data_IF_477305096176
#
_entry.id   IF_477305096176
#
_cell.length_a   1.000
_cell.length_b   1.000
_cell.length_c   1.000
_cell.angle_alpha   90.00
_cell.angle_beta   90.00
_cell.angle_gamma   90.00
#
_symmetry.space_group_name_H-M   'P 1'
#
loop_
_entity.id
_entity.type
_entity.pdbx_description
1 polymer ?
#
# COMPACT_ATOMS: atom_id res chain seq x y z
N UNK A 1 -17.54 -7.47 16.41
CA UNK A 1 -17.36 -6.25 15.34
C UNK A 1 -17.03 -5.94 13.80
N UNK A 2 -17.93 -5.69 12.84
CA UNK A 2 -17.22 -5.72 11.55
C UNK A 2 -16.32 -4.88 11.59
N UNK A 3 -15.39 -4.97 10.72
CA UNK A 3 -14.47 -3.65 10.38
C UNK A 3 -14.61 -3.31 9.03
N UNK A 4 -14.84 -1.32 9.06
CA UNK A 4 -15.00 -1.02 8.02
C UNK A 4 -14.12 -0.72 7.14
N UNK A 5 -13.99 -1.89 5.80
CA UNK A 5 -12.76 -2.00 5.05
C UNK A 5 -13.53 -2.30 4.00
N UNK A 6 -13.13 -1.29 3.03
CA UNK A 6 -13.11 -1.19 1.40
C UNK A 6 -12.45 -2.17 0.65
N UNK A 7 -13.34 -2.73 -0.65
CA UNK A 7 -12.64 -4.03 -1.18
C UNK A 7 -11.17 -3.46 -1.68
N UNK A 8 -10.82 -2.41 -1.91
CA UNK A 8 -9.57 -1.95 -2.29
C UNK A 8 -8.97 -1.70 -1.27
N UNK A 9 -8.82 -1.64 0.02
CA UNK A 9 -8.44 -1.75 1.20
C UNK A 9 -8.02 -3.31 1.13
N UNK A 10 -9.05 -4.02 1.50
CA UNK A 10 -8.84 -5.67 1.40
C UNK A 10 -8.20 -5.94 0.33
N UNK A 11 -8.18 -6.08 -0.81
CA UNK A 11 -7.29 -6.15 -1.82
C UNK A 11 -5.32 -5.88 -1.50
N UNK A 12 -5.29 -4.98 -0.94
CA UNK A 12 -4.18 -4.32 -0.64
C UNK A 12 -3.48 -5.28 0.89
N UNK A 13 -4.51 -5.76 1.58
CA UNK A 13 -4.36 -6.89 2.45
C UNK A 13 -3.75 -8.16 1.90
N UNK A 14 -3.88 -8.50 0.88
CA UNK A 14 -3.51 -9.80 -0.06
C UNK A 14 -2.56 -10.05 -0.11
N UNK A 15 -1.74 -8.48 0.13
CA UNK A 15 -0.22 -8.48 -0.59
C UNK A 15 1.02 -8.86 0.67
N UNK A 16 -0.02 -8.59 1.99
CA UNK A 16 0.65 -8.97 3.25
C UNK A 16 1.16 -10.19 3.64
N UNK A 17 2.31 -10.61 3.64
CA UNK A 17 2.27 -12.36 4.32
C UNK A 17 2.36 -12.11 5.65
N UNK A 18 1.95 -13.73 5.95
CA UNK A 18 1.88 -13.94 7.34
C UNK A 18 3.04 -13.43 8.00
N UNK A 19 2.79 -12.96 9.32
CA UNK A 19 3.84 -12.37 10.22
C UNK A 19 4.55 -11.37 9.53
N UNK A 20 3.96 -10.63 8.93
CA UNK A 20 5.04 -9.83 8.41
C UNK A 20 4.77 -8.22 9.36
N UNK A 21 5.51 -7.28 9.67
CA UNK A 21 5.45 -5.84 10.54
C UNK A 21 4.85 -5.03 9.07
N UNK A 22 4.11 -4.93 9.24
CA UNK A 22 3.41 -3.62 8.34
C UNK A 22 3.58 -2.49 8.97
N UNK A 23 4.36 -1.07 7.66
CA UNK A 23 4.13 0.26 7.83
C UNK A 23 3.28 0.51 7.05
N UNK A 24 1.84 1.07 7.45
CA UNK A 24 0.55 1.42 7.27
C UNK A 24 0.56 2.92 7.09
N UNK A 25 0.76 3.57 5.84
CA UNK A 25 1.29 4.90 5.60
C UNK A 25 0.27 5.93 4.96
N UNK A 26 -0.43 6.71 5.60
CA UNK A 26 -1.53 7.32 5.63
C UNK A 26 -2.59 6.11 6.06
N UNK A 27 -2.88 5.88 7.02
CA UNK A 27 -3.49 5.35 7.74
C UNK A 27 -5.12 5.16 7.94
N UNK A 28 -4.98 6.59 8.11
CA UNK A 28 -6.43 7.49 8.21
C UNK A 28 -7.01 7.24 9.37
N UNK A 29 -8.39 5.64 9.24
CA UNK A 29 -8.66 6.10 10.81
C UNK A 29 -8.32 4.31 10.95
N UNK A 30 -7.05 3.62 10.43
CA UNK A 30 -6.39 2.64 10.95
C UNK A 30 -7.19 1.22 10.76
N UNK A 31 -8.26 1.47 9.78
CA UNK A 31 -8.73 0.04 9.84
C UNK A 31 -8.23 -1.10 8.97
N UNK A 32 -6.63 -0.83 8.01
CA UNK A 32 -6.32 -1.92 7.06
C UNK A 32 -5.19 -2.53 8.29
N UNK A 33 -4.64 -1.66 9.38
CA UNK A 33 -4.04 -2.37 10.10
C UNK A 33 -4.56 -3.02 11.14
N UNK A 34 -5.64 -2.52 11.53
CA UNK A 34 -6.99 -3.32 12.57
C UNK A 34 -7.10 -4.61 11.79
N UNK A 35 -7.65 -4.43 10.63
CA UNK A 35 -7.93 -6.23 9.80
C UNK A 35 -6.88 -6.68 10.03
N UNK A 36 -5.39 -6.35 9.51
CA UNK A 36 -4.35 -7.15 9.33
C UNK A 36 -4.05 -8.14 10.67
N UNK A 37 -4.58 -7.46 12.01
CA UNK A 37 -4.09 -8.08 13.41
C UNK A 37 -5.20 -8.46 13.52
N UNK A 38 -6.25 -8.42 13.52
CA UNK A 38 -7.50 -9.21 14.29
C UNK A 38 -7.67 -10.30 13.45
N UNK A 39 -7.34 -10.23 12.16
CA UNK A 39 -7.06 -12.05 11.21
C UNK A 39 -6.00 -12.75 11.42
N UNK A 40 -4.71 -12.05 12.24
CA UNK A 40 -3.28 -12.96 12.53
C UNK A 40 -3.09 -12.72 11.49
N UNK A 41 -3.00 -12.12 10.31
CA UNK A 41 -1.92 -11.74 8.92
C UNK A 41 -0.86 -10.78 9.30
N UNK A 42 -0.80 -9.79 10.15
CA UNK A 42 0.53 -8.91 10.43
C UNK A 42 0.54 -9.29 11.92
N UNK A 43 1.98 -9.15 12.46
CA UNK A 43 2.73 -9.45 13.75
C UNK A 43 2.40 -8.19 14.49
N UNK A 44 2.74 -7.15 13.50
CA UNK A 44 2.44 -5.99 14.58
C UNK A 44 2.30 -4.96 13.46
N UNK A 45 1.81 -3.36 13.35
CA UNK A 45 1.56 -2.55 12.84
C UNK A 45 2.04 -1.22 13.38
N UNK A 46 3.32 -0.35 12.06
CA UNK A 46 3.47 0.75 12.36
C UNK A 46 2.25 2.09 11.10
N UNK A 47 1.23 2.28 12.31
CA UNK A 47 0.89 3.20 11.36
C UNK A 47 1.26 4.34 11.26
N UNK A 48 0.99 5.75 10.06
CA UNK A 48 1.34 7.02 10.22
C UNK A 48 0.24 8.18 9.06
N UNK A 49 0.26 9.08 9.70
CA UNK A 49 -0.85 9.48 9.02
C UNK A 49 0.26 11.36 8.99
N UNK A 50 0.02 11.97 8.19
CA UNK A 50 0.44 13.34 8.29
C UNK A 50 -0.64 14.77 9.29
N UNK A 51 -1.95 14.04 9.20
CA UNK A 51 -2.88 14.76 10.01
C UNK A 51 -3.26 14.23 11.46
N UNK A 52 -3.49 14.72 12.38
CA UNK A 52 -3.70 14.68 13.66
C UNK A 52 -4.87 13.94 13.84
N UNK A 53 -5.77 14.41 13.13
CA UNK A 53 -7.05 14.04 13.68
C UNK A 53 -7.34 12.49 13.09
N UNK A 54 -6.74 12.41 12.00
CA UNK A 54 -7.10 10.51 11.44
C UNK A 54 -6.45 9.93 12.41
N UNK A 55 -4.88 10.04 12.64
CA UNK A 55 -4.12 9.37 13.77
C UNK A 55 -5.10 8.96 14.62
N UNK A 56 -5.15 9.98 15.53
CA UNK A 56 -6.24 9.69 16.56
C UNK A 56 -7.40 9.23 16.81
N UNK A 57 -8.13 9.05 15.28
CA UNK A 57 -8.61 8.23 15.10
C UNK A 57 -8.67 6.77 14.79
N UNK A 58 -7.36 6.44 14.41
CA UNK A 58 -6.71 5.34 14.15
C UNK A 58 -6.69 4.07 15.71
N UNK A 59 -5.59 5.75 16.51
CA UNK A 59 -6.02 4.97 18.44
C UNK A 59 -7.13 4.86 18.68
N UNK A 60 -8.14 5.53 18.66
CA UNK A 60 -9.37 5.28 19.07
C UNK A 60 -9.95 3.71 18.59
N UNK A 61 -9.72 4.06 17.50
CA UNK A 61 -10.36 2.41 16.87
C UNK A 61 -9.88 1.54 17.85
N UNK A 62 -7.98 1.46 17.44
CA UNK A 62 -7.00 -0.22 17.68
C UNK A 62 -7.32 -0.29 18.88
N UNK A 63 -7.98 0.51 19.89
CA UNK A 63 -8.35 0.51 20.98
C UNK A 63 -9.54 -0.26 21.51
N UNK A 64 -10.35 0.37 20.45
CA UNK A 64 -12.00 -0.43 20.61
C UNK A 64 -12.03 -1.83 19.94
N UNK A 65 -10.91 -2.15 19.25
CA UNK A 65 -10.83 -3.37 18.67
C UNK A 65 -10.10 -4.67 19.27
N UNK A 66 -9.50 -3.66 20.28
CA UNK A 66 -8.48 -4.73 20.94
C UNK A 66 -7.06 -5.02 20.53
N UNK A 67 -6.50 -3.85 19.73
CA UNK A 67 -5.49 -4.20 19.31
C UNK A 67 -4.39 -3.39 19.09
N UNK A 68 -4.81 -2.36 20.34
CA UNK A 68 -3.71 -1.07 20.43
C UNK A 68 -1.69 -1.80 20.43
N UNK A 69 -2.28 -2.80 21.79
CA UNK A 69 -0.82 -2.91 21.68
C UNK A 69 -0.01 -3.63 20.82
N UNK A 70 -0.24 -3.65 19.55
CA UNK A 70 0.56 -4.37 18.75
C UNK A 70 0.14 -3.68 17.61
N UNK A 71 0.16 -2.50 17.65
CA UNK A 71 0.06 -0.61 17.15
C UNK A 71 0.76 0.44 17.51
N UNK A 72 1.79 1.04 16.60
CA UNK A 72 2.63 2.30 17.40
C UNK A 72 1.95 3.38 15.98
N UNK A 73 1.75 4.38 16.64
CA UNK A 73 1.42 5.57 15.68
C UNK A 73 2.26 6.47 15.63
N UNK A 74 2.02 7.63 14.54
CA UNK A 74 3.39 8.42 14.42
C UNK A 74 2.73 9.64 13.56
N UNK A 75 2.56 10.56 13.96
CA UNK A 75 2.73 11.85 12.94
C UNK A 75 3.49 11.79 11.91
N UNK A 76 3.31 12.04 11.05
CA UNK A 76 4.79 11.81 9.98
C UNK A 76 3.83 12.10 8.36
N UNK A 77 4.83 12.96 7.85
CA UNK A 77 4.95 13.49 6.59
C UNK A 77 5.47 12.00 5.45
N UNK A 78 4.86 11.04 5.27
CA UNK A 78 4.79 9.97 4.80
C UNK A 78 5.59 8.77 5.87
N UNK A 79 6.87 8.27 5.30
CA UNK A 79 7.54 7.74 6.12
C UNK A 79 9.03 8.19 7.25
N UNK A 80 8.98 9.76 6.84
CA UNK A 80 10.23 9.91 7.00
C UNK A 80 10.51 10.03 8.53
N UNK A 81 9.17 9.77 9.67
CA UNK A 81 9.73 9.80 11.31
C UNK A 81 9.04 8.48 11.70
N UNK A 82 8.66 7.54 10.54
CA UNK A 82 8.14 5.74 10.87
C UNK A 82 9.67 5.19 11.24
N UNK A 83 9.78 4.28 12.13
CA UNK A 83 10.65 3.29 12.53
C UNK A 83 10.86 2.05 11.36
N UNK A 84 11.81 1.90 10.83
CA UNK A 84 12.40 1.52 9.85
C UNK A 84 12.22 -0.16 10.18
N UNK A 85 11.54 -0.72 11.34
CA UNK A 85 12.00 -2.05 11.09
C UNK A 85 10.29 -2.70 11.05
N UNK A 86 9.98 -3.03 9.59
CA UNK A 86 8.93 -3.41 8.94
C UNK A 86 9.50 -4.35 8.21
N UNK A 87 8.47 -5.26 7.33
CA UNK A 87 8.97 -5.98 6.40
C UNK A 87 7.84 -5.24 5.09
N UNK A 88 6.75 -5.39 5.50
CA UNK A 88 6.24 -4.64 4.45
C UNK A 88 5.59 -3.31 4.30
N UNK A 89 5.80 -2.01 3.48
CA UNK A 89 4.67 -0.77 3.61
C UNK A 89 3.28 -0.77 2.46
N UNK A 90 2.42 -0.59 3.39
CA UNK A 90 1.34 -0.34 2.67
C UNK A 90 1.24 0.98 2.64
N UNK A 91 0.84 1.77 1.11
CA UNK A 91 0.68 3.27 0.66
C UNK A 91 -0.77 3.01 -0.37
N UNK A 92 -2.17 3.41 1.03
CA UNK A 92 -3.49 3.33 0.02
C UNK A 92 -3.90 4.44 -0.18
N UNK A 93 -4.40 4.64 -1.56
CA UNK A 93 -5.76 5.80 -1.50
C UNK A 93 -5.21 6.84 -1.97
N UNK A 94 -3.77 6.95 -1.92
CA UNK A 94 -2.93 8.20 -2.75
C UNK A 94 -2.97 8.23 -4.46
N UNK A 95 -2.88 9.86 -4.79
CA UNK A 95 -2.12 10.16 -6.05
C UNK A 95 -0.81 9.52 -6.20
N UNK A 96 -0.50 9.39 -7.55
CA UNK A 96 0.98 9.03 -7.76
C UNK A 96 2.19 9.87 -7.18
N UNK A 97 1.81 11.31 -7.26
CA UNK A 97 2.56 12.38 -7.49
C UNK A 97 2.86 12.22 -5.62
N UNK A 98 1.79 12.14 -4.79
CA UNK A 98 2.32 11.62 -3.11
C UNK A 98 3.05 10.53 -3.07
N UNK A 99 2.45 9.50 -3.58
CA UNK A 99 3.40 8.14 -3.76
C UNK A 99 5.37 8.61 -4.02
N UNK A 100 5.09 9.05 -5.17
CA UNK A 100 6.39 9.47 -5.74
C UNK A 100 7.02 10.16 -4.53
N UNK A 101 6.68 11.23 -3.71
CA UNK A 101 7.41 12.15 -2.97
C UNK A 101 7.63 11.76 -1.47
N UNK A 102 6.70 10.21 -0.91
CA UNK A 102 7.02 9.38 0.17
C UNK A 102 8.17 8.77 -0.58
N UNK A 103 7.87 7.90 -1.32
CA UNK A 103 9.28 6.98 -2.27
C UNK A 103 10.47 7.68 -2.34
N UNK A 104 10.94 9.21 -2.98
CA UNK A 104 12.14 9.80 -2.81
C UNK A 104 12.65 9.97 -1.45
N UNK A 105 11.47 10.57 -0.54
CA UNK A 105 11.86 11.07 1.09
C UNK A 105 12.62 9.38 1.72
N UNK A 106 12.82 8.53 1.24
CA UNK A 106 12.91 7.10 1.64
C UNK A 106 13.69 6.12 0.64
N UNK A 107 15.14 6.44 0.37
CA UNK A 107 15.86 5.99 -0.49
C UNK A 107 16.50 4.16 -0.11
N UNK A 108 16.03 4.47 1.59
CA UNK A 108 16.76 3.12 1.57
C UNK A 108 15.81 2.36 1.62
N UNK A 109 14.51 2.42 1.16
CA UNK A 109 13.42 0.97 0.72
C UNK A 109 13.91 0.81 -0.72
N UNK A 110 14.93 1.28 -1.26
CA UNK A 110 15.71 0.39 -2.29
C UNK A 110 16.57 -0.39 -2.00
N UNK A 111 16.18 -1.50 -1.33
CA UNK A 111 16.52 -3.02 -0.56
C UNK A 111 15.36 -4.06 -0.94
N UNK A 112 16.14 -4.85 -1.04
CA UNK A 112 14.92 -6.68 -1.07
C UNK A 112 14.44 -6.83 0.25
N UNK A 113 15.19 -6.14 1.36
CA UNK A 113 14.25 -6.20 2.83
C UNK A 113 12.97 -5.98 2.61
N UNK A 114 12.81 -5.03 1.54
CA UNK A 114 11.32 -3.90 1.59
C UNK A 114 10.28 -4.87 1.02
N UNK A 115 9.15 -5.32 1.21
CA UNK A 115 8.37 -4.99 -0.22
C UNK A 115 7.36 -3.68 0.41
N UNK A 116 6.67 -3.31 -1.09
CA UNK A 116 5.71 -2.51 -0.77
C UNK A 116 4.26 -2.63 -1.81
N UNK A 117 3.23 -2.67 -1.18
CA UNK A 117 1.76 -3.06 -1.64
C UNK A 117 1.33 -0.92 -1.73
N UNK A 118 0.94 -0.63 -2.92
CA UNK A 118 0.50 0.65 -3.29
C UNK A 118 -0.69 0.32 -4.22
N UNK A 119 -1.36 1.24 -3.88
CA UNK A 119 -2.79 1.44 -3.98
C UNK A 119 -2.83 2.91 -4.89
N UNK A 120 -2.87 3.10 -6.04
CA UNK A 120 -2.78 4.54 -6.61
C UNK A 120 -4.35 4.68 -7.44
N UNK A 121 -4.52 6.28 -6.85
CA UNK A 121 -6.26 6.97 -7.50
C UNK A 121 -6.05 7.66 -8.65
N UNK A 122 -4.48 7.78 -8.84
CA UNK A 122 -4.82 8.71 -10.11
C UNK A 122 -3.20 9.14 -10.61
N UNK A 123 -2.81 8.84 -12.19
CA UNK A 123 -1.81 9.24 -12.93
C UNK A 123 -1.49 7.79 -12.52
N UNK A 124 -1.68 7.06 -12.88
CA UNK A 124 -1.09 5.52 -12.51
C UNK A 124 0.34 4.73 -13.83
N UNK A 125 -0.23 5.46 -14.58
CA UNK A 125 1.36 4.94 -15.96
C UNK A 125 2.52 6.31 -15.21
N UNK A 126 2.17 7.40 -15.12
CA UNK A 126 3.45 8.20 -14.40
C UNK A 126 4.00 7.26 -12.87
N UNK A 127 3.18 6.67 -12.04
CA UNK A 127 3.49 6.10 -11.12
C UNK A 127 4.64 4.67 -11.45
N UNK A 128 3.94 4.02 -12.35
CA UNK A 128 4.51 2.67 -12.91
C UNK A 128 5.88 3.19 -13.66
N UNK A 129 6.06 4.46 -14.36
CA UNK A 129 7.28 4.82 -15.05
C UNK A 129 8.10 5.10 -14.02
N UNK A 130 8.21 5.77 -12.97
CA UNK A 130 8.94 6.07 -12.01
C UNK A 130 9.31 4.96 -10.95
N UNK A 131 8.53 4.45 -10.86
CA UNK A 131 8.99 2.89 -10.34
C UNK A 131 10.18 2.19 -10.74
N UNK A 132 10.04 1.95 -12.15
CA UNK A 132 10.76 1.38 -12.77
C UNK A 132 12.09 2.54 -13.25
N UNK A 133 11.88 3.15 -13.80
CA UNK A 133 13.09 4.58 -13.91
C UNK A 133 14.16 4.35 -12.14
N UNK A 134 12.97 4.41 -11.04
CA UNK A 134 13.89 4.26 -9.91
C UNK A 134 14.50 2.86 -9.28
N UNK A 135 14.01 2.02 -10.37
CA UNK A 135 14.76 0.43 -9.67
C UNK A 135 13.78 -0.55 -8.99
N UNK A 136 12.52 0.30 -8.98
CA UNK A 136 11.65 -1.10 -8.90
C UNK A 136 10.95 -1.79 -9.52
N UNK A 137 10.50 -3.15 -8.95
CA UNK A 137 9.73 -3.74 -10.33
C UNK A 137 8.18 -4.16 -9.61
N UNK A 138 7.26 -3.85 -10.59
CA UNK A 138 6.05 -4.62 -10.02
C UNK A 138 5.72 -6.42 -10.17
N UNK A 139 5.66 -6.95 -9.15
CA UNK A 139 5.72 -8.61 -9.11
C UNK A 139 4.36 -8.85 -9.41
N UNK A 140 3.40 -9.09 -8.77
CA UNK A 140 1.85 -8.29 -8.76
C UNK A 140 1.32 -7.20 -8.75
N UNK A 141 -0.25 -7.69 -9.65
CA UNK A 141 -1.40 -6.16 -9.78
C UNK A 141 -2.14 -6.87 -9.64
N UNK A 142 -3.19 -6.69 -9.18
CA UNK A 142 -4.69 -6.95 -9.17
C UNK A 142 -5.47 -5.68 -9.37
N UNK A 143 -6.99 -5.67 -10.02
CA UNK A 143 -7.69 -4.67 -9.45
C UNK A 143 -9.28 -5.47 -8.58
N UNK A 144 -9.48 -4.11 -7.99
CA UNK A 144 -10.17 -3.74 -6.75
C UNK A 144 -11.55 -3.11 -7.12
N UNK A 145 -12.81 -3.21 -7.48
CA UNK A 145 -14.09 -2.55 -7.87
C UNK A 145 -14.24 -2.02 -6.39
N UNK A 146 -14.60 -0.74 -6.27
CA UNK A 146 -14.69 0.00 -4.86
C UNK A 146 -16.16 1.01 -5.67
N UNK A 147 -17.12 0.84 -5.27
CA UNK A 147 -18.42 2.01 -5.72
C UNK A 147 -17.84 1.63 -7.38
N UNK A 148 -18.23 2.54 -8.46
CA UNK A 148 -18.26 2.41 -9.75
C UNK A 148 -16.90 2.76 -9.81
N UNK A 149 -15.69 2.88 -9.47
CA UNK A 149 -14.57 2.83 -9.71
C UNK A 149 -14.03 1.42 -9.99
N UNK A 150 -13.00 1.17 -10.10
CA UNK A 150 -12.17 0.22 -10.58
C UNK A 150 -10.53 0.66 -10.15
N UNK A 151 -9.39 0.11 -9.41
CA UNK A 151 -8.33 0.59 -9.08
C UNK A 151 -7.53 -0.80 -9.29
N UNK A 152 -6.48 -0.41 -9.31
CA UNK A 152 -4.89 -1.26 -9.29
C UNK A 152 -4.52 -1.71 -8.05
N UNK A 153 -4.28 -2.49 -7.47
CA UNK A 153 -3.43 -2.70 -6.28
C UNK A 153 -2.13 -3.49 -6.62
N UNK A 154 -0.82 -3.01 -6.41
CA UNK A 154 0.20 -3.69 -6.72
C UNK A 154 1.16 -3.67 -5.80
N UNK A 155 2.08 -5.38 -5.99
CA UNK A 155 2.95 -5.28 -5.22
C UNK A 155 4.56 -5.01 -5.64
N UNK A 156 5.16 -4.57 -5.27
CA UNK A 156 6.25 -3.65 -5.48
C UNK A 156 7.49 -4.32 -4.72
N UNK A 157 8.23 -4.44 -5.55
CA UNK A 157 9.73 -4.22 -4.90
C UNK A 157 10.92 -3.81 -5.57
N UNK A 158 12.21 -3.52 -4.70
CA UNK A 158 13.49 -3.01 -5.56
C UNK A 158 13.97 -4.49 -6.43
N UNK A 159 14.00 -4.47 -7.63
CA UNK A 159 15.01 -5.20 -8.82
C UNK A 159 15.42 -4.15 -9.94
N UNK A 160 15.93 -3.78 -9.04
CA UNK A 160 16.88 -2.78 -10.71
C UNK A 160 17.26 -3.58 -12.13
N UNK A 161 16.89 -2.74 -13.09
CA UNK A 161 16.96 -3.86 -14.40
C UNK A 161 16.21 -4.05 -15.17
N UNK A 162 15.18 -4.04 -14.68
CA UNK A 162 13.97 -4.77 -15.43
C UNK A 162 13.48 -3.27 -16.15
N UNK A 163 12.71 -3.11 -17.39
CA UNK A 163 11.95 -2.01 -18.01
C UNK A 163 10.61 -2.99 -18.38
N UNK A 164 9.79 -1.54 -18.97
CA UNK A 164 8.30 -2.00 -19.41
C UNK A 164 8.53 -1.48 -20.71
N UNK A 165 8.01 -1.87 -21.49
CA UNK A 165 7.27 -0.98 -22.85
C UNK A 165 6.09 0.47 -22.65
N UNK A 166 6.36 1.24 -23.66
CA UNK A 166 5.43 1.97 -23.33
C UNK A 166 4.06 2.13 -23.14
N UNK A 167 3.44 0.65 -24.02
CA UNK A 167 1.95 0.23 -23.45
C UNK A 167 2.05 -0.76 -22.64
N UNK A 168 2.68 -0.86 -21.77
CA UNK A 168 2.65 -1.90 -20.29
C UNK A 168 2.71 -1.08 -19.47
N UNK A 169 3.35 -0.01 -19.55
CA UNK A 169 2.86 1.59 -18.46
C UNK A 169 1.39 1.53 -18.25
N UNK A 170 0.27 1.30 -18.86
CA UNK A 170 -1.05 1.47 -18.51
C UNK A 170 -1.64 0.34 -18.30
N UNK A 171 -1.12 -1.21 -18.78
CA UNK A 171 -1.23 -2.95 -18.59
C UNK A 171 -0.51 -3.33 -18.12
N UNK A 172 0.24 -3.37 -17.15
CA UNK A 172 1.31 -3.99 -16.65
C UNK A 172 1.42 -5.78 -17.28
N UNK A 173 2.46 -6.22 -17.57
CA UNK A 173 2.99 -7.88 -17.41
C UNK A 173 2.02 -8.29 -16.25
N UNK A 174 2.29 -8.01 -14.75
CA UNK A 174 1.84 -8.65 -13.69
C UNK A 174 0.44 -8.75 -13.79
N UNK A 175 -0.65 -7.35 -14.32
CA UNK A 175 -2.05 -7.20 -13.92
C UNK A 175 -2.58 -8.04 -15.34
N UNK A 176 -1.53 -8.12 -16.63
CA UNK A 176 -1.98 -9.33 -17.34
C UNK A 176 -2.77 -10.88 -16.79
N UNK A 177 -1.59 -10.98 -15.94
CA UNK A 177 -1.00 -12.33 -15.19
C UNK A 177 -2.18 -12.59 -14.18
N UNK A 178 -2.47 -11.74 -13.99
CA UNK A 178 -3.57 -11.65 -12.97
C UNK A 178 -4.60 -12.63 -13.40
N UNK A 179 -4.98 -12.41 -14.15
CA UNK A 179 -6.37 -13.03 -14.66
C UNK A 179 -7.67 -12.35 -14.31
N UNK A 180 -7.47 -11.11 -14.07
CA UNK A 180 -8.70 -10.11 -13.20
C UNK A 180 -9.99 -10.21 -14.06
N UNK A 181 -11.10 -10.40 -13.38
CA UNK A 181 -12.59 -10.32 -14.62
C UNK A 181 -13.00 -8.85 -14.56
N UNK A 182 -12.41 -7.82 -13.49
CA UNK A 182 -12.26 -6.36 -14.17
C UNK A 182 -11.70 -6.18 -14.85
N UNK A 183 -10.28 -6.45 -15.81
CA UNK A 183 -9.74 -6.43 -17.19
C UNK A 183 -10.53 -5.47 -17.97
N UNK A 184 -11.63 -5.93 -18.72
CA UNK A 184 -12.20 -5.46 -19.59
C UNK A 184 -12.37 -4.18 -19.28
N UNK A 185 -12.70 -4.05 -17.91
CA UNK A 185 -13.51 -2.55 -17.89
C UNK A 185 -13.04 -1.58 -17.44
N UNK A 186 -11.70 -1.87 -16.82
CA UNK A 186 -10.62 -1.28 -15.92
C UNK A 186 -9.93 -0.07 -17.30
N UNK A 187 -9.85 0.70 -16.76
CA UNK A 187 -9.91 2.25 -17.76
C UNK A 187 -8.54 3.04 -16.87
N UNK A 188 -7.39 3.49 -17.14
CA UNK A 188 -6.26 4.31 -17.01
C UNK A 188 -6.80 5.64 -17.08
#
# INVERSE_FOLDING_TARGET
MKIPLSNRLLACCGYVNPGDRVADVGCDHGYLGIYLLKNGIASAVIASDVREMPLQSAIRNAEKFGVKERMSFYLSDGIRDVPREFDCMVCAGMGADTMMSILDAAPWLKSERYRLTLQCQSKRPELRRYLYGQGYAIRQETLAKDGKFIYPVMEVVYAPGETLTDGEYYITPALRRSGSELLPAFRE
#
